data_IF_857320820600
#
_entry.id   IF_857320820600
#
_cell.length_a   1.000
_cell.length_b   1.000
_cell.length_c   1.000
_cell.angle_alpha   90.00
_cell.angle_beta   90.00
_cell.angle_gamma   90.00
#
_symmetry.space_group_name_H-M   'P 1'
#
loop_
_entity.id
_entity.type
_entity.pdbx_description
1 polymer ?
#
# COMPACT_ATOMS: atom_id res chain seq x y z
N UNK A 1 5.48 -0.15 4.38
CA UNK A 1 6.64 -0.56 3.27
C UNK A 1 5.54 -1.35 2.72
N UNK A 2 5.15 -1.34 1.15
CA UNK A 2 4.25 -1.12 0.55
C UNK A 2 4.53 -2.08 -0.62
N UNK A 3 4.10 -3.10 -0.77
CA UNK A 3 4.05 -4.39 -1.98
C UNK A 3 2.74 -3.67 -2.54
N UNK A 4 3.39 -2.74 -3.67
CA UNK A 4 3.02 -2.35 -4.82
C UNK A 4 3.15 -2.72 -6.07
N UNK A 5 2.35 -3.83 -6.77
CA UNK A 5 2.96 -4.36 -8.26
C UNK A 5 2.00 -3.68 -8.70
N UNK A 6 2.64 -2.36 -9.87
CA UNK A 6 1.91 -1.78 -10.80
C UNK A 6 1.26 -2.52 -11.19
N UNK A 7 -0.11 -2.59 -11.85
CA UNK A 7 -0.43 -3.83 -12.91
C UNK A 7 0.09 -3.02 -14.24
N UNK A 8 1.23 -3.66 -15.17
CA UNK A 8 1.97 -2.87 -15.53
C UNK A 8 2.27 -4.34 -16.51
N UNK A 9 2.88 -3.98 -17.98
CA UNK A 9 3.25 -5.19 -18.92
C UNK A 9 4.81 -5.01 -18.84
N UNK A 10 5.10 -4.22 -18.42
CA UNK A 10 6.61 -4.04 -18.43
C UNK A 10 6.97 -4.98 -17.80
N UNK A 11 6.64 -6.41 -17.05
CA UNK A 11 7.31 -7.45 -16.57
C UNK A 11 6.66 -8.44 -16.42
N UNK A 12 6.08 -9.80 -15.99
CA UNK A 12 5.66 -10.84 -15.76
C UNK A 12 6.01 -11.23 -14.03
N UNK A 13 6.50 -10.18 -13.60
CA UNK A 13 7.38 -11.11 -12.14
C UNK A 13 5.41 -10.98 -11.14
N UNK A 14 5.72 -11.90 -10.26
CA UNK A 14 5.05 -12.62 -9.43
C UNK A 14 5.80 -13.00 -8.47
N UNK A 15 5.01 -13.04 -6.96
CA UNK A 15 5.47 -13.60 -5.79
C UNK A 15 3.89 -13.88 -4.80
N UNK A 16 4.12 -15.56 -5.31
CA UNK A 16 2.72 -15.67 -4.49
C UNK A 16 3.18 -16.51 -2.63
N UNK A 17 2.59 -15.82 -2.38
CA UNK A 17 2.37 -16.15 -0.84
C UNK A 17 2.03 -17.01 -0.32
N UNK A 18 2.36 -18.47 0.45
CA UNK A 18 1.67 -19.13 0.97
C UNK A 18 1.81 -19.27 2.50
N UNK A 19 0.06 -19.75 2.90
CA UNK A 19 0.10 -20.22 4.60
C UNK A 19 -0.02 -21.76 4.56
N UNK A 20 1.45 -22.17 5.19
CA UNK A 20 1.20 -23.48 4.96
C UNK A 20 0.00 -24.59 5.56
N UNK A 21 -0.43 -23.66 6.70
CA UNK A 21 -1.56 -24.04 7.63
C UNK A 21 -3.09 -23.80 7.14
N UNK A 22 -3.43 -22.78 6.87
CA UNK A 22 -4.90 -22.34 6.26
C UNK A 22 -4.90 -22.68 4.82
N UNK A 23 -4.10 -23.19 4.29
CA UNK A 23 -4.09 -23.29 2.83
C UNK A 23 -4.06 -21.98 1.49
N UNK A 24 -4.17 -20.77 2.38
CA UNK A 24 -4.28 -19.08 1.85
C UNK A 24 -3.29 -19.42 0.85
N UNK A 25 -3.50 -18.65 -0.45
CA UNK A 25 -2.49 -17.76 -0.91
C UNK A 25 -2.90 -16.55 -0.94
N UNK A 26 -1.58 -15.79 -1.81
CA UNK A 26 -1.70 -14.35 -2.43
C UNK A 26 -0.95 -14.27 -3.37
N UNK A 27 -1.02 -13.84 -4.64
CA UNK A 27 -0.37 -13.02 -5.38
C UNK A 27 -0.21 -11.92 -5.95
N UNK A 28 0.75 -11.13 -5.60
CA UNK A 28 1.33 -10.00 -5.92
C UNK A 28 0.72 -9.53 -6.45
N UNK A 29 0.89 -9.82 -7.76
CA UNK A 29 0.35 -9.69 -9.20
C UNK A 29 -0.90 -10.01 -9.32
N UNK A 30 -1.95 -10.86 -9.26
CA UNK A 30 -2.94 -11.08 -8.79
C UNK A 30 -4.32 -10.77 -8.41
N UNK A 31 -3.71 -10.59 -6.40
CA UNK A 31 -4.64 -10.17 -5.66
C UNK A 31 -4.20 -8.87 -5.29
N UNK A 32 -3.85 -7.80 -5.91
CA UNK A 32 -3.53 -6.46 -5.87
C UNK A 32 -4.20 -5.78 -5.06
N UNK A 33 -5.30 -5.88 -4.73
CA UNK A 33 -6.46 -5.38 -3.71
C UNK A 33 -6.18 -5.28 -2.15
N UNK A 34 -6.09 -6.18 -1.98
CA UNK A 34 -6.23 -6.94 -0.61
C UNK A 34 -4.28 -6.77 0.13
N UNK A 35 -4.87 -5.35 0.79
CA UNK A 35 -3.46 -5.30 1.71
C UNK A 35 -4.02 -4.25 2.99
N UNK A 36 -3.23 -4.65 4.37
CA UNK A 36 -2.69 -5.90 4.50
C UNK A 36 -2.83 -7.18 4.39
N UNK A 37 -2.33 -8.17 3.90
CA UNK A 37 -2.53 -9.36 4.16
C UNK A 37 -2.17 -9.92 4.98
N UNK A 38 -2.59 -10.65 5.99
CA UNK A 38 -2.77 -11.21 7.57
C UNK A 38 -3.14 -12.74 7.24
N UNK A 39 -1.83 -13.26 7.44
CA UNK A 39 -1.52 -15.08 7.47
C UNK A 39 -1.86 -15.18 9.27
N UNK A 40 -2.38 -16.50 9.06
CA UNK A 40 -2.68 -16.52 10.59
C UNK A 40 -1.53 -17.38 11.01
N UNK A 41 -0.70 -18.45 10.00
CA UNK A 41 0.05 -18.91 10.62
C UNK A 41 1.24 -18.19 10.94
N UNK A 42 2.73 -18.76 11.82
CA UNK A 42 3.87 -18.21 11.71
C UNK A 42 4.45 -18.42 11.05
N UNK A 43 4.51 -19.28 9.71
CA UNK A 43 5.31 -20.03 8.47
C UNK A 43 4.78 -19.58 7.30
N UNK A 44 4.98 -18.97 6.01
CA UNK A 44 4.75 -18.19 5.16
C UNK A 44 5.71 -18.33 4.18
N UNK A 45 5.49 -19.33 3.16
CA UNK A 45 6.13 -19.55 2.14
C UNK A 45 6.04 -18.35 0.81
N UNK A 46 7.26 -18.04 0.02
CA UNK A 46 7.06 -17.18 -1.05
C UNK A 46 7.93 -18.01 -2.24
N UNK A 47 7.17 -17.94 -2.86
CA UNK A 47 7.08 -18.20 -4.58
C UNK A 47 7.08 -17.49 -5.49
N UNK A 48 8.62 -16.84 -5.61
CA UNK A 48 8.97 -15.70 -6.54
C UNK A 48 9.12 -16.60 -8.57
N UNK A 49 8.33 -15.69 -9.18
CA UNK A 49 8.54 -16.20 -10.78
C UNK A 49 8.53 -15.11 -11.34
N UNK A 50 9.41 -14.76 -12.31
CA UNK A 50 9.80 -14.13 -13.38
C UNK A 50 10.37 -14.49 -14.80
N UNK A 51 9.54 -14.61 -15.81
CA UNK A 51 10.52 -14.70 -17.41
C UNK A 51 10.83 -13.68 -17.83
N UNK A 52 10.13 -12.02 -18.00
CA UNK A 52 10.39 -11.51 -18.75
C UNK A 52 10.34 -10.01 -17.64
N UNK A 53 11.11 -8.71 -18.50
CA UNK A 53 11.17 -7.83 -17.90
C UNK A 53 11.91 -7.28 -16.54
N UNK A 54 12.00 -5.82 -16.09
CA UNK A 54 12.67 -5.35 -14.90
C UNK A 54 12.19 -5.95 -13.46
N UNK A 55 12.65 -6.73 -12.45
CA UNK A 55 12.22 -6.93 -11.07
C UNK A 55 12.09 -5.43 -10.47
N UNK A 56 10.63 -5.35 -9.86
CA UNK A 56 10.49 -4.32 -9.30
C UNK A 56 9.97 -4.51 -7.62
N UNK A 57 9.57 -6.26 -7.37
CA UNK A 57 8.83 -6.31 -6.04
C UNK A 57 9.73 -5.73 -4.82
N UNK A 58 8.98 -5.61 -3.84
CA UNK A 58 9.48 -5.13 -2.40
C UNK A 58 8.60 -5.78 -1.49
N UNK A 59 9.36 -6.55 -1.11
CA UNK A 59 8.48 -7.19 0.34
C UNK A 59 9.00 -6.87 1.69
N UNK A 60 7.71 -6.16 1.91
CA UNK A 60 8.11 -6.13 3.73
C UNK A 60 7.42 -6.96 4.58
N UNK A 61 7.63 -7.70 5.59
CA UNK A 61 7.23 -8.69 6.56
C UNK A 61 7.08 -8.24 7.64
N UNK A 62 6.04 -7.90 8.63
CA UNK A 62 5.72 -6.99 10.29
C UNK A 62 5.39 -8.36 10.57
N UNK A 63 6.11 -8.85 11.90
CA UNK A 63 5.52 -9.32 12.75
C UNK A 63 4.38 -8.50 13.89
N UNK A 64 3.36 -9.07 13.69
CA UNK A 64 2.49 -8.02 14.63
C UNK A 64 2.41 -9.25 16.22
N UNK A 65 3.09 -8.79 16.98
CA UNK A 65 2.95 -9.08 17.92
C UNK A 65 1.68 -8.72 18.88
N UNK A 66 0.53 -9.08 19.77
CA UNK A 66 -0.60 -8.52 20.17
C UNK A 66 -1.55 -8.07 19.34
N UNK A 67 -2.95 -8.48 19.63
CA UNK A 67 -4.05 -8.68 19.17
C UNK A 67 -4.94 -7.27 18.72
N UNK A 68 -4.27 -6.12 18.70
CA UNK A 68 -4.99 -5.13 18.60
C UNK A 68 -5.74 -4.48 17.32
N UNK A 69 -5.20 -5.07 15.88
CA UNK A 69 -5.85 -4.26 14.82
C UNK A 69 -6.80 -5.03 13.77
N UNK A 70 -7.84 -5.01 14.06
CA UNK A 70 -8.71 -5.04 13.19
C UNK A 70 -9.12 -4.54 12.56
N UNK A 71 -8.56 -3.34 12.35
CA UNK A 71 -8.07 -2.71 11.24
C UNK A 71 -7.54 -2.39 10.14
N UNK A 72 -7.68 -2.20 8.99
CA UNK A 72 -6.42 -2.01 7.80
C UNK A 72 -5.65 -0.71 8.53
N UNK A 73 -4.57 -0.97 9.40
CA UNK A 73 -3.93 0.07 10.26
C UNK A 73 -2.04 -0.37 9.68
N UNK A 74 -1.30 0.63 9.13
CA UNK A 74 -0.01 0.18 9.58
C UNK A 74 0.12 1.54 10.56
N UNK A 75 0.84 0.99 11.37
CA UNK A 75 1.69 1.63 12.59
C UNK A 75 3.09 1.29 12.37
N UNK A 76 4.01 2.98 11.95
CA UNK A 76 5.36 3.01 12.01
C UNK A 76 5.71 3.40 13.58
N UNK A 77 6.74 3.12 14.16
CA UNK A 77 6.39 3.83 15.26
C UNK A 77 7.99 3.59 16.22
N UNK A 78 8.43 5.19 16.14
CA UNK A 78 9.85 5.43 16.85
C UNK A 78 11.00 5.11 16.10
N UNK A 79 10.88 5.02 14.75
CA UNK A 79 11.65 4.16 13.49
C UNK A 79 12.19 5.31 12.81
N UNK A 80 13.45 5.11 11.91
CA UNK A 80 14.24 5.72 11.13
C UNK A 80 13.90 4.94 9.23
N UNK A 81 13.52 6.14 8.87
CA UNK A 81 13.04 5.88 7.23
C UNK A 81 13.83 6.81 6.63
N UNK A 82 15.13 5.53 5.92
CA UNK A 82 16.08 6.54 5.38
C UNK A 82 16.66 6.22 3.93
N UNK A 83 17.41 6.72 2.77
CA UNK A 83 17.89 6.18 2.14
C UNK A 83 17.12 5.46 0.81
N UNK A 84 15.79 5.95 0.62
CA UNK A 84 14.71 5.09 -0.74
C UNK A 84 14.66 6.51 -1.26
N UNK A 85 14.33 5.47 -2.68
CA UNK A 85 13.43 6.57 -3.26
C UNK A 85 12.09 7.12 -2.77
N UNK A 86 11.69 6.28 -2.36
CA UNK A 86 10.04 7.04 -1.37
C UNK A 86 10.46 6.18 0.07
N UNK A 87 10.42 7.56 0.60
CA UNK A 87 10.02 7.26 1.96
C UNK A 87 9.19 6.35 2.39
N UNK A 88 7.99 6.61 1.98
CA UNK A 88 6.37 5.85 1.94
C UNK A 88 5.83 6.05 0.80
N UNK A 89 5.53 4.92 -0.01
CA UNK A 89 4.72 4.73 -1.53
C UNK A 89 3.86 4.03 -0.82
N UNK A 90 2.46 4.64 -1.42
CA UNK A 90 1.15 4.07 -1.14
C UNK A 90 0.13 4.21 -2.62
N UNK A 91 -0.68 3.12 -3.35
CA UNK A 91 -0.93 3.39 -4.33
C UNK A 91 -2.75 2.72 -4.00
N UNK A 92 -3.73 3.77 -4.28
CA UNK A 92 -5.18 3.27 -3.97
C UNK A 92 -5.99 3.07 -5.19
N UNK A 93 -6.31 1.91 -5.69
CA UNK A 93 -7.29 1.74 -6.73
C UNK A 93 -8.50 1.98 -6.10
N UNK A 94 -9.70 3.05 -6.75
CA UNK A 94 -10.99 3.15 -6.26
C UNK A 94 -11.83 1.90 -6.67
N UNK A 95 -11.37 0.89 -8.15
CA UNK A 95 -11.69 0.07 -8.30
C UNK A 95 -10.81 -1.52 -8.87
N UNK A 96 -11.67 -2.48 -9.26
CA UNK A 96 -10.92 -3.51 -10.28
C UNK A 96 -12.13 -3.79 -11.17
N UNK A 97 -11.35 -4.09 -12.51
CA UNK A 97 -11.99 -4.39 -13.44
C UNK A 97 -11.60 -6.29 -13.71
N UNK A 98 -12.37 -6.78 -14.30
CA UNK A 98 -12.30 -8.26 -14.46
C UNK A 98 -12.28 -8.56 -15.52
N UNK A 99 -11.71 -9.57 -15.57
CA UNK A 99 -11.80 -10.04 -18.23
C UNK A 99 -13.19 -10.46 -18.29
N UNK A 100 -14.29 -10.81 -17.46
CA UNK A 100 -15.19 -10.86 -18.07
C UNK A 100 -16.43 -9.68 -18.29
N UNK A 101 -15.63 -8.34 -18.08
CA UNK A 101 -15.77 -6.89 -17.75
C UNK A 101 -16.44 -6.55 -16.48
N UNK A 102 -16.56 -7.02 -15.57
CA UNK A 102 -16.98 -7.23 -14.14
C UNK A 102 -16.41 -5.89 -13.71
N UNK A 103 -16.82 -5.09 -12.73
CA UNK A 103 -16.29 -3.94 -11.93
C UNK A 103 -17.16 -3.95 -10.64
N UNK A 104 -15.71 -4.03 -9.70
CA UNK A 104 -16.24 -3.65 -8.24
C UNK A 104 -15.39 -2.86 -7.78
N UNK A 105 -16.26 -1.68 -7.16
CA UNK A 105 -15.61 -0.90 -6.34
C UNK A 105 -14.81 -1.17 -5.28
N UNK A 106 -13.63 -0.31 -4.60
CA UNK A 106 -13.09 -0.34 -2.71
C UNK A 106 -14.04 0.43 -2.59
N UNK A 107 -14.45 -0.31 -1.10
CA UNK A 107 -14.82 0.76 -0.09
C UNK A 107 -13.69 0.29 1.32
N UNK A 108 -13.42 1.33 1.72
CA UNK A 108 -12.42 1.19 3.18
C UNK A 108 -11.88 1.73 3.76
N UNK A 109 -12.08 1.71 4.99
CA UNK A 109 -11.63 2.70 5.87
C UNK A 109 -10.44 2.00 6.84
N UNK A 110 -9.03 2.66 6.26
CA UNK A 110 -7.44 2.39 6.38
C UNK A 110 -6.74 3.59 7.30
N UNK A 111 -5.88 3.38 7.47
CA UNK A 111 -4.98 3.97 8.57
C UNK A 111 -3.31 4.03 8.58
N UNK A 112 -2.52 4.94 7.96
CA UNK A 112 -1.26 5.24 8.19
C UNK A 112 -0.70 5.78 9.35
N UNK A 113 -0.04 5.73 10.54
CA UNK A 113 -0.01 6.22 11.33
C UNK A 113 1.46 6.12 11.53
N UNK A 114 2.43 6.96 11.53
CA UNK A 114 3.79 7.29 12.02
C UNK A 114 4.32 8.32 12.70
N UNK A 115 4.85 7.43 14.20
CA UNK A 115 4.75 8.31 15.11
C UNK A 115 5.98 8.15 15.88
N UNK A 116 6.64 9.25 16.07
CA UNK A 116 8.08 9.29 16.44
C UNK A 116 8.87 8.84 15.43
N UNK A 117 8.70 9.41 13.99
CA UNK A 117 9.43 8.77 13.04
C UNK A 117 10.19 9.56 12.28
N UNK A 118 11.77 9.32 11.76
CA UNK A 118 12.16 10.33 11.78
C UNK A 118 12.73 9.95 9.83
N UNK A 119 12.16 10.61 8.92
CA UNK A 119 12.29 10.14 7.81
C UNK A 119 13.79 11.23 6.97
N UNK A 120 14.75 10.53 6.62
CA UNK A 120 16.10 11.07 6.10
C UNK A 120 16.45 10.77 4.93
N UNK A 121 16.71 11.70 4.22
CA UNK A 121 17.57 11.36 2.80
C UNK A 121 16.70 10.48 1.96
N UNK A 122 15.55 10.90 1.83
CA UNK A 122 14.52 10.04 0.58
C UNK A 122 14.73 10.96 -0.70
N UNK A 123 15.03 10.43 -1.60
CA UNK A 123 15.33 10.71 -3.21
C UNK A 123 14.19 11.50 -3.69
N UNK A 124 13.03 10.73 -4.08
CA UNK A 124 11.93 11.17 -4.88
C UNK A 124 11.02 11.90 -4.18
N UNK A 125 10.30 11.05 -2.51
CA UNK A 125 8.89 11.68 -2.25
C UNK A 125 9.86 11.24 -0.82
N UNK A 126 9.35 11.58 0.37
CA UNK A 126 9.09 11.48 1.91
C UNK A 126 8.09 10.61 1.87
N UNK A 127 6.57 10.88 1.14
CA UNK A 127 5.56 10.05 1.32
C UNK A 127 4.86 10.60 -0.62
N UNK A 128 4.41 9.10 -0.82
CA UNK A 128 3.60 9.66 -2.18
C UNK A 128 2.31 8.56 -2.10
N UNK A 129 1.33 9.05 -2.44
CA UNK A 129 0.25 8.81 -2.62
C UNK A 129 -0.03 8.87 -4.03
N UNK A 130 -0.68 7.91 -4.26
CA UNK A 130 -1.22 7.71 -5.55
C UNK A 130 -2.39 6.98 -5.85
N UNK A 131 -3.61 7.73 -6.60
CA UNK A 131 -4.61 7.21 -7.09
C UNK A 131 -5.05 7.62 -8.46
N UNK A 132 -4.60 6.19 -9.24
CA UNK A 132 -4.83 6.41 -10.68
C UNK A 132 -6.16 5.99 -11.32
N UNK A 133 -6.97 5.44 -10.85
CA UNK A 133 -8.04 4.77 -11.28
C UNK A 133 -9.38 5.92 -11.50
N UNK A 134 -10.01 6.08 -12.58
CA UNK A 134 -11.07 6.78 -13.01
C UNK A 134 -12.39 6.79 -12.99
N UNK A 135 -12.81 4.88 -13.31
CA UNK A 135 -14.57 4.76 -13.06
C UNK A 135 -14.97 4.51 -11.64
N UNK A 136 -15.23 5.43 -11.19
CA UNK A 136 -16.28 5.31 -9.77
C UNK A 136 -17.79 5.40 -10.79
N UNK A 137 -18.44 4.34 -10.02
CA UNK A 137 -19.97 3.75 -10.38
C UNK A 137 -20.99 5.26 -9.71
N UNK A 138 -22.19 5.65 -10.04
CA UNK A 138 -22.52 6.18 -9.44
C UNK A 138 -23.62 5.34 -7.44
N UNK A 139 -22.98 6.15 -7.28
CA UNK A 139 -23.36 6.10 -5.31
C UNK A 139 -22.17 4.80 -4.95
N UNK A 140 -21.43 4.91 -5.46
CA UNK A 140 -19.77 4.19 -4.86
C UNK A 140 -19.79 5.07 -3.64
N UNK A 141 -19.50 3.74 -2.21
CA UNK A 141 -19.25 4.47 -0.77
C UNK A 141 -17.69 5.10 -1.23
N UNK A 142 -17.67 6.01 -0.45
CA UNK A 142 -16.13 6.88 -0.62
C UNK A 142 -15.52 5.78 0.93
N UNK A 143 -14.13 5.48 0.27
CA UNK A 143 -12.84 5.15 1.10
C UNK A 143 -12.14 6.04 1.62
N UNK A 144 -11.89 5.76 2.89
CA UNK A 144 -11.21 7.30 3.67
C UNK A 144 -9.77 6.39 4.17
N UNK A 145 -8.54 6.90 3.65
CA UNK A 145 -7.39 6.27 4.09
C UNK A 145 -6.26 7.60 4.78
N UNK A 146 -6.37 7.76 5.80
CA UNK A 146 -6.24 8.44 6.77
C UNK A 146 -4.86 8.16 6.91
N UNK A 147 -3.55 9.68 6.92
CA UNK A 147 -2.08 9.81 7.33
C UNK A 147 -1.99 10.84 8.50
N UNK A 148 -1.48 9.98 9.21
CA UNK A 148 -1.03 10.35 10.41
C UNK A 148 0.22 10.64 10.69
N UNK A 149 0.72 12.01 11.36
CA UNK A 149 2.40 12.07 11.52
C UNK A 149 2.25 12.74 12.42
N UNK A 150 2.60 12.00 13.80
CA UNK A 150 2.34 12.38 14.93
C UNK A 150 4.08 12.40 15.57
N UNK A 151 4.39 13.61 15.93
CA UNK A 151 5.89 13.78 16.38
C UNK A 151 6.96 13.39 15.25
N UNK A 152 6.52 13.30 14.20
CA UNK A 152 7.79 12.90 13.23
C UNK A 152 8.66 13.72 13.14
N UNK A 153 10.02 13.42 12.33
CA UNK A 153 10.93 14.36 11.70
C UNK A 153 11.05 14.06 9.89
N UNK A 154 11.07 14.90 9.71
CA UNK A 154 11.16 15.22 8.13
C UNK A 154 12.56 15.96 7.64
N UNK A 155 13.70 15.60 7.82
CA UNK A 155 14.64 16.65 7.28
C UNK A 155 15.98 15.94 6.51
N UNK A 156 16.37 16.50 5.76
CA UNK A 156 17.51 15.96 4.98
C UNK A 156 17.25 14.93 3.93
N UNK A 157 15.74 15.15 3.27
CA UNK A 157 14.70 14.60 2.05
C UNK A 157 15.34 15.20 0.76
N UNK A 158 15.30 14.91 -0.67
CA UNK A 158 15.37 15.87 -1.62
C UNK A 158 14.03 15.71 -1.83
N UNK A 159 12.92 14.68 -2.13
CA UNK A 159 11.69 14.64 -2.23
C UNK A 159 10.86 15.46 -0.95
N UNK A 160 9.74 15.75 -1.99
CA UNK A 160 8.29 16.33 -1.08
C UNK A 160 7.69 15.06 -0.39
N UNK A 161 6.24 15.48 0.34
CA UNK A 161 5.12 14.94 0.20
C UNK A 161 4.58 15.54 -0.43
N UNK A 162 4.00 14.33 -1.55
CA UNK A 162 3.23 14.08 -2.49
C UNK A 162 2.17 13.09 -2.57
N UNK A 163 0.53 14.20 -2.81
CA UNK A 163 -0.37 13.31 -2.67
C UNK A 163 -0.61 13.37 -4.57
N UNK A 164 -1.16 12.44 -5.11
CA UNK A 164 -1.43 12.47 -7.04
C UNK A 164 -2.51 11.50 -6.79
N UNK A 165 -3.84 12.30 -6.98
CA UNK A 165 -5.31 12.04 -7.01
C UNK A 165 -6.07 12.86 -8.27
N UNK A 166 -6.92 12.27 -8.80
CA UNK A 166 -7.69 13.11 -9.53
C UNK A 166 -8.66 14.17 -8.47
N UNK A 167 -9.72 14.84 -9.26
CA UNK A 167 -10.67 15.48 -8.47
C UNK A 167 -11.73 14.48 -7.93
N UNK A 168 -12.27 15.06 -6.62
CA UNK A 168 -13.22 14.21 -5.63
C UNK A 168 -14.73 13.65 -6.36
N UNK A 169 -14.88 14.32 -7.63
CA UNK A 169 -16.00 13.67 -8.76
C UNK A 169 -15.44 12.35 -9.19
N UNK A 170 -14.61 12.24 -9.62
CA UNK A 170 -13.26 10.59 -10.36
C UNK A 170 -12.75 10.26 -9.49
N UNK A 171 -12.92 10.42 -8.00
CA UNK A 171 -11.85 9.06 -7.21
C UNK A 171 -12.79 8.75 -6.11
N UNK A 172 -12.95 7.47 -5.81
CA UNK A 172 -13.40 6.67 -4.39
C UNK A 172 -12.99 6.93 -3.57
N UNK A 173 -11.72 7.66 -3.56
CA UNK A 173 -10.74 7.59 -2.42
C UNK A 173 -10.27 9.10 -2.13
N UNK A 174 -10.63 9.49 -0.38
CA UNK A 174 -10.08 10.66 0.50
C UNK A 174 -9.12 10.59 1.25
N UNK A 175 -8.40 11.10 1.49
CA UNK A 175 -6.98 11.08 2.03
C UNK A 175 -6.74 12.52 3.34
N UNK A 176 -7.67 11.78 4.22
CA UNK A 176 -7.38 12.84 5.28
C UNK A 176 -6.52 12.83 6.06
N UNK A 177 -5.83 14.16 6.30
CA UNK A 177 -4.02 14.05 6.77
C UNK A 177 -4.10 14.41 8.66
N UNK A 178 -3.38 13.69 9.71
CA UNK A 178 -3.38 14.88 10.92
C UNK A 178 -2.22 14.83 11.07
N UNK A 179 -1.88 15.92 10.90
CA UNK A 179 -0.34 16.34 11.37
C UNK A 179 0.06 16.82 13.02
N UNK A 180 0.59 16.13 13.80
CA UNK A 180 1.05 16.65 15.19
C UNK A 180 2.43 16.77 15.67
#
# INVERSE_FOLDING_TARGET
>A
MTIVNPVSNISDEDAVFYDEQSGKSFSARRDSIQFPIVFTSNVVSMQYTRSYGPPKLIVLVLFLDAQEYLDRFVHLYQSVVEDNQYGISSVHYSNLSYSDGTITNRWSNEKLWFQKVNFTRNSEAVIWIHSPQHEVLPNTPISEIYYHLDNCSIAFNRGPVIETHRDLFASANVFPWNIW
#
